data_IF_695250819732
#
_entry.id   IF_695250819732
#
_cell.length_a   1.000
_cell.length_b   1.000
_cell.length_c   1.000
_cell.angle_alpha   90.00
_cell.angle_beta   90.00
_cell.angle_gamma   90.00
#
_symmetry.space_group_name_H-M   'P 1'
#
loop_
_entity.id
_entity.type
_entity.pdbx_description
1 polymer ?
#
# COMPACT_ATOMS: atom_id res chain seq x y z
N UNK A 1 -78.45 -52.33 6.72
CA UNK A 1 -77.07 -52.59 6.86
C UNK A 1 -76.32 -50.96 6.09
N UNK A 2 -75.85 -50.30 7.15
CA UNK A 2 -75.15 -49.06 6.63
C UNK A 2 -74.06 -49.29 6.90
N UNK A 3 -72.85 -49.30 5.66
CA UNK A 3 -71.60 -49.20 5.63
C UNK A 3 -70.95 -47.77 5.87
N UNK A 4 -70.20 -47.06 6.64
CA UNK A 4 -69.67 -46.17 7.11
C UNK A 4 -68.17 -46.45 6.85
N UNK A 5 -67.83 -45.84 5.48
CA UNK A 5 -66.70 -45.97 5.09
C UNK A 5 -65.81 -44.29 5.93
N UNK A 6 -64.92 -44.58 6.74
CA UNK A 6 -64.15 -43.17 7.10
C UNK A 6 -63.58 -42.86 5.87
N UNK A 7 -63.49 -41.48 5.75
CA UNK A 7 -62.70 -40.38 5.24
C UNK A 7 -61.62 -40.31 5.46
N UNK A 8 -60.58 -41.08 4.69
CA UNK A 8 -58.43 -40.72 5.81
C UNK A 8 -58.63 -39.06 4.83
N UNK A 9 -58.50 -38.16 6.40
CA UNK A 9 -58.07 -36.90 5.99
C UNK A 9 -56.75 -37.34 5.24
N UNK A 10 -56.04 -36.59 4.06
CA UNK A 10 -54.85 -36.56 3.93
C UNK A 10 -53.48 -35.41 4.37
N UNK A 11 -53.45 -35.05 5.33
CA UNK A 11 -52.99 -33.95 6.05
C UNK A 11 -51.55 -33.74 4.89
N UNK A 12 -51.73 -33.07 3.88
CA UNK A 12 -49.86 -32.97 3.24
C UNK A 12 -49.84 -31.64 4.07
N UNK A 13 -48.92 -32.36 5.13
CA UNK A 13 -47.52 -31.08 5.69
C UNK A 13 -46.56 -30.64 4.40
N UNK A 14 -46.85 -29.80 4.07
CA UNK A 14 -45.88 -28.69 2.97
C UNK A 14 -44.89 -28.35 3.80
N UNK A 15 -44.21 -28.88 3.94
CA UNK A 15 -43.12 -28.02 5.17
C UNK A 15 -41.88 -27.29 4.00
N UNK A 16 -42.39 -26.05 4.25
CA UNK A 16 -41.53 -24.67 3.48
C UNK A 16 -40.05 -25.02 4.09
N UNK A 17 -39.14 -25.38 3.40
CA UNK A 17 -37.93 -25.30 3.17
C UNK A 17 -37.54 -24.02 3.30
N UNK A 18 -37.64 -23.32 4.08
CA UNK A 18 -37.09 -21.53 4.36
C UNK A 18 -35.55 -22.35 3.75
N UNK A 19 -34.61 -22.14 2.99
CA UNK A 19 -33.27 -21.92 2.23
C UNK A 19 -33.05 -20.61 2.65
N UNK A 20 -32.64 -20.54 3.96
CA UNK A 20 -31.93 -19.48 4.08
C UNK A 20 -30.64 -19.11 3.54
N UNK A 21 -30.45 -18.59 2.61
CA UNK A 21 -29.49 -18.28 1.78
C UNK A 21 -28.54 -16.77 2.45
N UNK A 22 -27.64 -17.67 3.32
CA UNK A 22 -26.90 -16.87 4.09
C UNK A 22 -26.33 -15.69 2.39
N UNK A 23 -26.47 -15.17 2.10
CA UNK A 23 -26.20 -14.29 0.76
C UNK A 23 -24.77 -13.87 1.19
N UNK A 24 -23.36 -14.08 1.18
CA UNK A 24 -22.33 -13.28 1.51
C UNK A 24 -22.40 -12.20 1.40
N UNK A 25 -22.53 -11.22 2.46
CA UNK A 25 -22.01 -9.89 2.58
C UNK A 25 -21.31 -9.54 1.29
N UNK A 26 -21.85 -8.69 0.39
CA UNK A 26 -20.54 -8.26 -0.70
C UNK A 26 -18.82 -7.60 -0.17
N UNK A 27 -18.24 -8.05 -0.75
CA UNK A 27 -17.03 -7.98 0.17
C UNK A 27 -16.92 -5.99 -0.17
N UNK A 28 -16.39 -5.95 0.95
CA UNK A 28 -16.15 -4.19 0.69
C UNK A 28 -14.82 -3.91 0.54
N UNK A 29 -14.41 -2.44 0.51
CA UNK A 29 -12.75 -2.03 0.15
C UNK A 29 -12.16 -2.32 1.58
N UNK A 30 -13.04 -2.04 2.18
CA UNK A 30 -12.89 -2.06 4.19
C UNK A 30 -12.23 -3.25 4.61
N UNK A 31 -13.05 -4.10 4.19
CA UNK A 31 -12.66 -5.96 4.71
C UNK A 31 -11.72 -6.13 3.79
N UNK A 32 -11.26 -6.09 2.04
CA UNK A 32 -10.29 -5.82 1.58
C UNK A 32 -8.72 -5.46 2.28
N UNK A 33 -9.22 -4.29 2.86
CA UNK A 33 -8.18 -3.36 3.68
C UNK A 33 -7.51 -4.34 4.99
N UNK A 34 -8.59 -4.46 5.49
CA UNK A 34 -8.39 -5.24 6.80
C UNK A 34 -7.75 -5.99 6.89
N UNK A 35 -8.32 -7.61 5.87
CA UNK A 35 -7.72 -8.20 5.67
C UNK A 35 -6.15 -8.67 4.56
N UNK A 36 -6.06 -7.45 4.05
CA UNK A 36 -4.57 -6.67 3.87
C UNK A 36 -3.62 -6.75 5.00
N UNK A 37 -3.89 -5.63 6.04
CA UNK A 37 -3.41 -5.48 7.01
C UNK A 37 -2.92 -6.59 7.62
N UNK A 38 -3.99 -7.58 8.12
CA UNK A 38 -4.01 -8.98 9.24
C UNK A 38 -2.84 -9.45 7.97
N UNK A 39 -2.72 -9.56 7.08
CA UNK A 39 -2.09 -10.54 6.03
C UNK A 39 -0.07 -9.59 5.78
N UNK A 40 -0.38 -8.53 6.02
CA UNK A 40 1.00 -7.49 6.31
C UNK A 40 1.88 -7.59 7.74
N UNK A 41 0.85 -8.23 8.67
CA UNK A 41 1.53 -7.99 10.65
C UNK A 41 0.40 -7.76 11.42
N UNK A 42 -0.69 -7.17 11.12
CA UNK A 42 -2.20 -6.73 11.62
C UNK A 42 -1.54 -5.62 11.64
N UNK A 43 -2.68 -4.83 12.31
CA UNK A 43 -2.69 -3.02 12.65
C UNK A 43 -2.18 -3.20 14.41
N UNK A 44 -2.71 -4.42 15.29
CA UNK A 44 -2.25 -4.17 16.69
C UNK A 44 -0.49 -4.15 16.84
N UNK A 45 0.27 -4.97 15.81
CA UNK A 45 1.35 -4.64 15.88
C UNK A 45 2.57 -3.36 15.21
N UNK A 46 1.83 -3.19 14.11
CA UNK A 46 1.91 -1.92 13.28
C UNK A 46 1.85 -0.75 14.33
N UNK A 47 0.68 -0.32 15.37
CA UNK A 47 0.34 1.11 16.04
C UNK A 47 1.40 0.28 17.61
N UNK A 48 1.75 -0.93 17.86
CA UNK A 48 2.61 -0.96 18.79
C UNK A 48 4.48 -0.84 18.39
N UNK A 49 4.34 -0.95 17.18
CA UNK A 49 6.29 -0.74 16.59
C UNK A 49 6.31 0.91 16.69
N UNK A 50 7.54 0.77 18.04
CA UNK A 50 8.12 2.18 17.97
C UNK A 50 9.22 2.44 17.49
N UNK A 51 10.38 1.65 16.74
CA UNK A 51 10.89 2.16 15.39
C UNK A 51 10.94 0.77 14.19
N UNK A 52 11.16 1.80 12.89
CA UNK A 52 11.75 0.67 11.85
C UNK A 52 12.96 1.59 11.62
N UNK A 53 13.38 0.43 10.85
CA UNK A 53 14.87 1.22 9.72
C UNK A 53 15.02 0.36 8.99
N UNK A 54 15.54 0.57 7.93
CA UNK A 54 15.74 -0.08 6.66
C UNK A 54 16.48 0.45 5.62
N UNK A 55 17.41 -0.37 4.91
CA UNK A 55 17.93 0.19 3.45
C UNK A 55 17.03 0.26 2.09
N UNK A 56 16.90 1.27 1.22
CA UNK A 56 16.16 1.70 0.19
C UNK A 56 17.10 1.90 -0.61
N UNK A 57 17.15 1.11 -2.12
CA UNK A 57 18.06 1.02 -3.36
C UNK A 57 17.13 1.20 -4.43
N UNK A 58 17.47 2.61 -5.10
CA UNK A 58 16.59 2.79 -6.09
C UNK A 58 17.17 3.17 -7.48
N UNK A 59 17.37 2.30 -8.58
CA UNK A 59 18.01 2.63 -9.43
C UNK A 59 16.68 2.95 -10.59
N UNK A 60 17.28 4.37 -11.42
CA UNK A 60 15.95 4.69 -12.24
C UNK A 60 16.36 5.02 -13.90
N UNK A 61 15.60 4.73 -14.82
CA UNK A 61 16.09 4.34 -16.34
C UNK A 61 15.48 5.71 -17.14
N UNK A 62 16.12 5.92 -18.08
CA UNK A 62 15.32 6.41 -19.41
C UNK A 62 14.18 5.79 -19.86
N UNK A 63 14.11 5.70 -21.29
CA UNK A 63 13.33 5.29 -21.54
C UNK A 63 13.56 4.09 -22.77
N UNK A 64 14.70 4.87 -22.85
CA UNK A 64 16.23 3.64 -23.98
C UNK A 64 16.34 2.65 -23.08
N UNK A 65 16.10 2.24 -21.35
CA UNK A 65 16.84 1.73 -20.42
C UNK A 65 18.08 1.32 -20.09
N UNK A 66 18.66 3.11 -20.56
CA UNK A 66 20.09 3.66 -19.44
C UNK A 66 19.63 3.95 -18.17
N UNK A 67 20.81 3.57 -17.95
CA UNK A 67 20.59 4.04 -16.25
C UNK A 67 20.72 5.61 -15.45
N UNK A 68 19.62 6.19 -15.37
CA UNK A 68 19.88 7.68 -15.15
C UNK A 68 20.18 7.92 -13.26
N UNK A 69 20.04 7.15 -12.85
CA UNK A 69 20.42 7.40 -11.60
C UNK A 69 20.64 6.12 -10.50
N UNK A 70 21.38 5.53 -9.52
CA UNK A 70 21.29 4.94 -8.48
C UNK A 70 21.67 5.01 -7.30
N UNK A 71 20.92 4.91 -6.60
CA UNK A 71 20.90 5.77 -5.14
C UNK A 71 20.32 4.73 -3.96
N UNK A 72 21.59 4.31 -3.00
CA UNK A 72 21.18 3.66 -1.76
C UNK A 72 20.91 4.88 -0.80
N UNK A 73 19.83 4.31 0.26
CA UNK A 73 19.22 5.52 1.00
C UNK A 73 19.10 4.64 2.58
N UNK A 74 19.58 5.10 3.27
CA UNK A 74 19.15 4.48 5.22
C UNK A 74 18.06 4.75 5.40
N UNK A 75 17.07 4.56 6.05
CA UNK A 75 15.93 4.88 6.37
C UNK A 75 15.63 4.74 8.12
N UNK A 76 14.93 5.12 8.54
CA UNK A 76 14.92 5.36 10.41
C UNK A 76 13.69 5.89 10.39
N UNK A 77 12.69 5.30 11.46
CA UNK A 77 11.18 5.98 11.60
C UNK A 77 11.38 5.81 13.08
N UNK A 78 10.85 6.70 13.70
CA UNK A 78 10.18 5.91 14.96
C UNK A 78 8.54 6.70 15.09
N UNK A 79 8.04 5.97 15.68
CA UNK A 79 6.57 6.08 15.49
C UNK A 79 5.65 7.07 17.21
N UNK A 80 6.74 6.26 18.21
CA UNK A 80 6.80 6.53 19.17
C UNK A 80 7.55 7.29 20.16
N UNK A 81 7.09 8.29 21.12
CA UNK A 81 5.68 8.62 21.64
C UNK A 81 5.38 9.79 20.54
N UNK A 82 6.11 10.38 19.28
CA UNK A 82 5.64 10.87 18.24
C UNK A 82 6.44 10.43 17.02
N UNK A 83 6.02 10.98 15.83
CA UNK A 83 6.86 10.66 14.61
C UNK A 83 8.15 11.27 14.26
N UNK A 84 8.84 10.85 14.58
CA UNK A 84 10.30 11.27 14.08
C UNK A 84 11.31 10.70 12.79
N UNK A 85 11.75 11.26 12.12
CA UNK A 85 12.64 9.97 11.58
C UNK A 85 13.96 10.54 10.67
N UNK A 86 14.77 9.90 10.20
CA UNK A 86 16.28 10.49 9.40
C UNK A 86 15.92 9.86 7.97
N UNK A 87 16.78 10.16 7.29
CA UNK A 87 16.74 9.36 5.94
C UNK A 87 18.18 10.23 5.49
N UNK A 88 19.52 9.17 4.96
CA UNK A 88 20.76 9.16 4.84
C UNK A 88 20.77 8.91 3.37
N UNK A 89 21.54 9.41 2.62
CA UNK A 89 22.38 8.57 1.28
C UNK A 89 23.99 9.66 1.19
N UNK A 90 24.66 8.94 0.46
CA UNK A 90 25.83 9.48 -0.40
C UNK A 90 25.51 9.92 -1.68
N UNK A 91 25.81 10.84 -2.45
CA UNK A 91 25.93 11.05 -3.72
C UNK A 91 27.13 11.07 -4.16
N UNK A 92 27.83 10.75 -4.75
CA UNK A 92 30.03 10.48 -5.13
C UNK A 92 30.05 10.68 -3.61
N UNK A 93 30.64 11.98 -3.65
CA UNK A 93 31.41 11.67 -2.18
C UNK A 93 30.54 12.56 -1.25
N UNK A 94 29.49 13.41 -1.52
CA UNK A 94 28.20 14.16 -0.63
C UNK A 94 27.70 13.25 0.35
N UNK A 95 28.04 13.55 1.15
CA UNK A 95 26.37 13.02 2.50
C UNK A 95 25.63 14.04 2.22
N UNK A 96 24.29 13.41 2.44
CA UNK A 96 22.77 13.91 2.47
C UNK A 96 22.42 13.83 3.39
N UNK A 97 21.70 14.40 4.63
CA UNK A 97 20.75 13.28 5.82
C UNK A 97 19.81 14.38 5.38
N UNK A 98 18.43 14.17 5.77
CA UNK A 98 17.03 14.63 5.95
C UNK A 98 16.56 14.14 7.76
N UNK A 99 15.91 15.07 8.31
CA UNK A 99 15.73 15.08 9.84
C UNK A 99 14.65 15.47 9.84
N UNK A 100 13.33 14.53 10.44
CA UNK A 100 11.92 15.13 10.78
C UNK A 100 11.52 15.16 12.04
N UNK A 101 10.74 15.93 12.83
CA UNK A 101 10.58 16.06 14.36
C UNK A 101 9.59 16.71 13.87
N UNK A 102 7.94 16.08 14.24
CA UNK A 102 6.82 17.20 14.67
C UNK A 102 6.93 18.11 13.47
N UNK A 103 6.87 17.25 12.21
CA UNK A 103 6.31 18.57 11.19
C UNK A 103 7.61 19.71 10.54
N UNK A 104 8.46 19.52 11.17
CA UNK A 104 9.58 20.21 10.71
C UNK A 104 10.75 19.27 9.89
N UNK A 105 11.38 20.10 8.98
CA UNK A 105 12.13 19.42 8.65
C UNK A 105 13.49 20.45 8.20
N UNK A 106 15.10 19.34 8.54
CA UNK A 106 16.20 19.41 8.28
C UNK A 106 16.53 18.92 7.26
N UNK A 107 17.51 19.38 6.39
CA UNK A 107 18.52 19.02 5.58
C UNK A 107 19.71 19.20 5.41
N UNK A 108 20.68 18.72 5.84
CA UNK A 108 22.13 18.57 5.63
C UNK A 108 23.07 18.03 4.07
N UNK A 109 24.25 18.73 3.72
CA UNK A 109 25.11 18.18 2.96
C UNK A 109 26.52 18.71 3.44
N UNK A 110 27.22 17.11 3.86
CA UNK A 110 28.31 17.57 4.08
C UNK A 110 28.60 17.66 5.90
N UNK A 111 27.24 17.86 6.24
CA UNK A 111 27.32 18.59 8.01
C UNK A 111 26.70 20.09 7.45
N UNK A 112 26.65 20.40 6.53
CA UNK A 112 26.28 21.92 6.16
C UNK A 112 24.66 21.85 6.32
N UNK A 113 24.23 22.90 7.38
CA UNK A 113 22.76 23.28 7.21
C UNK A 113 21.76 24.22 6.13
N UNK A 114 21.08 23.08 5.02
CA UNK A 114 20.35 23.86 4.07
C UNK A 114 19.17 24.59 4.93
N UNK A 115 19.10 25.86 4.27
CA UNK A 115 18.41 26.54 4.61
C UNK A 115 17.22 27.44 3.44
N UNK A 116 17.77 26.56 2.07
CA UNK A 116 16.95 27.26 0.81
C UNK A 116 15.20 26.46 0.83
N UNK A 117 14.48 27.38 1.20
CA UNK A 117 13.02 26.66 1.31
C UNK A 117 12.31 25.81 0.90
N UNK A 118 12.85 26.11 -0.94
CA UNK A 118 12.19 25.21 -1.59
C UNK A 118 13.06 23.43 -1.60
N UNK A 119 14.28 23.89 -1.47
CA UNK A 119 15.01 22.44 -0.92
C UNK A 119 14.71 21.85 0.54
N UNK A 120 14.27 22.64 1.29
CA UNK A 120 13.41 22.15 2.89
C UNK A 120 11.85 21.66 2.26
N UNK A 121 11.06 22.11 1.42
CA UNK A 121 10.00 21.58 0.90
C UNK A 121 10.51 20.08 0.32
N UNK A 122 10.93 20.34 -0.91
CA UNK A 122 11.57 18.85 -1.19
C UNK A 122 12.44 17.85 -0.39
N UNK A 123 12.72 18.13 0.87
CA UNK A 123 12.89 16.99 1.73
C UNK A 123 12.19 16.71 2.49
N UNK A 124 10.87 17.62 2.36
CA UNK A 124 9.81 17.03 3.50
C UNK A 124 8.65 16.22 2.58
N UNK A 125 8.83 16.19 1.34
CA UNK A 125 8.50 15.89 0.50
C UNK A 125 8.72 14.40 0.19
N UNK A 126 9.91 14.20 0.20
CA UNK A 126 10.30 13.30 0.02
C UNK A 126 10.58 12.26 1.75
N UNK A 127 10.76 12.54 2.56
CA UNK A 127 10.02 12.05 3.48
C UNK A 127 8.51 11.46 4.12
N UNK A 128 7.67 12.63 3.96
CA UNK A 128 6.31 12.13 3.80
C UNK A 128 6.20 10.87 2.59
N UNK A 129 6.81 11.09 0.84
CA UNK A 129 6.90 9.32 0.73
C UNK A 129 7.28 8.78 0.65
N UNK A 130 8.27 8.69 1.76
CA UNK A 130 9.38 7.53 2.17
C UNK A 130 8.09 6.75 3.00
N UNK A 131 7.35 7.45 4.34
CA UNK A 131 7.03 6.91 5.28
C UNK A 131 5.51 6.49 4.89
N UNK A 132 4.76 7.45 3.59
CA UNK A 132 3.65 6.52 2.66
C UNK A 132 3.78 5.38 2.71
N UNK A 133 4.85 5.45 1.94
CA UNK A 133 4.87 3.86 0.82
C UNK A 133 5.49 3.36 2.25
N UNK A 134 5.84 2.77 2.64
CA UNK A 134 6.42 1.97 4.17
C UNK A 134 5.16 1.71 4.84
N UNK A 135 4.31 2.28 5.28
CA UNK A 135 3.52 2.41 6.02
C UNK A 135 1.99 2.03 5.47
N UNK A 136 2.29 0.97 4.16
CA UNK A 136 0.92 0.91 3.35
C UNK A 136 1.18 -0.81 3.21
N UNK A 137 -0.36 -1.45 4.03
CA UNK A 137 -1.56 -0.79 3.83
C UNK A 137 -1.80 -0.24 5.06
N UNK A 138 -1.27 -0.31 6.39
CA UNK A 138 -1.58 0.21 7.44
C UNK A 138 -2.33 1.32 7.67
N UNK A 139 -1.96 2.02 6.90
CA UNK A 139 -2.36 3.69 6.86
C UNK A 139 -3.87 3.83 5.81
N UNK A 140 -4.09 2.67 5.60
CA UNK A 140 -5.77 2.83 4.68
C UNK A 140 -6.63 3.02 5.68
N UNK A 141 -6.72 2.67 6.47
CA UNK A 141 -8.07 2.85 7.35
C UNK A 141 -7.90 4.26 8.34
N UNK A 142 -7.25 5.02 7.96
CA UNK A 142 -7.16 6.13 8.87
C UNK A 142 -8.16 7.15 8.58
N UNK A 143 -8.70 7.79 9.16
CA UNK A 143 -10.39 8.72 9.29
C UNK A 143 -10.54 9.79 8.38
N UNK A 144 -9.25 9.90 7.48
CA UNK A 144 -9.12 10.69 6.83
C UNK A 144 -8.82 10.26 5.11
N UNK A 145 -9.01 8.81 5.07
CA UNK A 145 -9.17 7.99 4.02
C UNK A 145 -10.30 7.58 3.27
N UNK A 146 -10.56 7.62 2.16
CA UNK A 146 -11.98 7.35 1.10
C UNK A 146 -11.51 5.87 0.51
N UNK A 147 -12.03 5.18 0.53
CA UNK A 147 -12.20 3.75 0.17
C UNK A 147 -12.84 2.96 -0.99
N UNK A 148 -12.80 2.79 -2.36
CA UNK A 148 -13.17 2.09 -3.10
C UNK A 148 -13.97 1.30 -3.39
N UNK A 149 -14.34 0.34 -3.58
CA UNK A 149 -14.10 -1.07 -4.01
C UNK A 149 -14.36 -0.92 -5.47
N UNK A 150 -13.45 -1.68 -6.83
CA UNK A 150 -13.76 -1.25 -8.14
C UNK A 150 -13.77 -2.88 -8.82
N UNK A 151 -14.04 -4.13 -7.91
CA UNK A 151 -14.13 -5.21 -8.52
C UNK A 151 -12.90 -6.12 -8.26
N UNK A 152 -13.20 -7.26 -9.13
CA UNK A 152 -12.22 -7.98 -9.45
C UNK A 152 -11.62 -7.86 -10.67
N UNK A 153 -10.50 -7.63 -10.86
CA UNK A 153 -9.77 -7.16 -12.34
C UNK A 153 -8.96 -8.18 -12.75
N UNK A 154 -8.30 -8.49 -13.27
CA UNK A 154 -6.90 -9.21 -13.98
C UNK A 154 -5.72 -8.36 -13.88
N UNK A 155 -4.61 -8.84 -13.69
CA UNK A 155 -3.37 -8.17 -13.01
C UNK A 155 -2.51 -9.33 -13.80
N UNK A 156 -1.65 -9.51 -14.40
CA UNK A 156 -0.74 -10.24 -15.34
C UNK A 156 -1.11 -11.80 -15.17
N UNK A 157 -2.10 -12.21 -15.80
CA UNK A 157 -3.12 -13.45 -15.21
C UNK A 157 -3.09 -13.88 -14.16
N UNK A 158 -3.29 -12.96 -12.87
CA UNK A 158 -3.61 -12.91 -12.21
C UNK A 158 -5.21 -12.48 -11.48
N UNK A 159 -6.06 -12.99 -10.91
CA UNK A 159 -7.30 -12.46 -10.29
C UNK A 159 -6.66 -11.33 -8.87
N UNK A 160 -7.29 -10.47 -9.30
CA UNK A 160 -6.98 -9.12 -8.05
C UNK A 160 -8.21 -7.96 -7.51
N UNK A 161 -8.49 -8.31 -6.40
CA UNK A 161 -9.25 -6.76 -6.11
C UNK A 161 -8.53 -5.00 -5.90
N UNK A 162 -9.79 -4.96 -7.03
CA UNK A 162 -9.23 -3.52 -7.46
C UNK A 162 -9.66 -2.84 -5.92
N UNK A 163 -8.51 -1.46 -5.37
CA UNK A 163 -9.59 -0.25 -4.56
C UNK A 163 -8.75 0.69 -5.29
N UNK A 164 -9.55 2.02 -5.14
CA UNK A 164 -9.75 3.52 -5.01
C UNK A 164 -9.19 3.84 -3.59
N UNK A 165 -8.17 4.10 -3.68
CA UNK A 165 -7.92 5.01 -1.95
C UNK A 165 -7.54 6.61 -2.81
N UNK A 166 -8.49 7.36 -1.69
CA UNK A 166 -8.76 8.87 -2.04
C UNK A 166 -8.39 9.30 -0.69
N UNK A 167 -8.50 10.90 -0.39
CA UNK A 167 -8.51 11.30 1.09
C UNK A 167 -9.03 12.56 1.02
N UNK A 168 -9.88 12.97 1.94
CA UNK A 168 -11.06 13.86 2.12
C UNK A 168 -10.84 15.58 1.82
N UNK A 169 -9.47 15.23 1.64
CA UNK A 169 -8.80 16.67 1.37
C UNK A 169 -8.46 16.67 -0.54
N UNK A 170 -8.81 15.56 -0.95
CA UNK A 170 -8.51 15.26 -2.54
C UNK A 170 -9.53 16.27 -3.03
N UNK A 171 -8.51 16.83 -4.34
CA UNK A 171 -9.31 17.89 -5.69
C UNK A 171 -9.30 16.81 -6.74
N UNK A 172 -10.10 17.60 -7.49
CA UNK A 172 -10.00 16.64 -8.97
C UNK A 172 -8.56 17.19 -9.72
N UNK A 173 -7.94 17.87 -9.19
CA UNK A 173 -6.52 17.58 -9.56
C UNK A 173 -5.59 17.07 -8.70
N UNK A 174 -6.07 16.21 -7.88
CA UNK A 174 -4.89 15.31 -7.22
C UNK A 174 -5.08 13.82 -7.94
N UNK A 175 -3.78 13.24 -7.41
CA UNK A 175 -2.82 12.05 -8.13
C UNK A 175 -4.28 11.21 -7.25
N UNK A 176 -4.57 9.85 -8.60
CA UNK A 176 -5.36 8.93 -8.49
C UNK A 176 -4.78 7.68 -8.09
N UNK A 177 -4.71 6.91 -6.84
CA UNK A 177 -4.47 5.86 -6.27
C UNK A 177 -5.41 4.42 -6.37
N UNK A 178 -4.71 4.01 -7.36
CA UNK A 178 -5.61 2.48 -7.47
C UNK A 178 -4.46 1.16 -6.57
N UNK A 179 -4.94 0.36 -5.64
CA UNK A 179 -4.38 -0.72 -5.50
C UNK A 179 -4.80 -2.22 -5.18
N UNK A 180 -3.86 -2.50 -6.09
CA UNK A 180 -4.28 -4.42 -6.11
C UNK A 180 -4.07 -5.79 -5.12
N UNK A 181 -4.65 -6.24 -4.32
CA UNK A 181 -4.88 -6.82 -3.86
C UNK A 181 -5.56 -8.42 -4.43
N UNK A 182 -4.46 -9.47 -3.67
CA UNK A 182 -4.57 -11.02 -4.23
C UNK A 182 -5.93 -11.16 -3.30
N UNK A 183 -6.56 -12.12 -4.45
CA UNK A 183 -8.16 -12.41 -4.19
C UNK A 183 -8.01 -14.04 -3.37
N UNK A 184 -7.27 -14.41 -2.84
CA UNK A 184 -6.99 -15.39 -1.98
C UNK A 184 -5.91 -15.28 -0.79
N UNK A 185 -5.17 -14.60 -0.71
CA UNK A 185 -4.15 -13.97 0.16
C UNK A 185 -4.59 -12.61 0.64
N UNK A 186 -4.85 -11.94 -0.07
CA UNK A 186 -5.01 -10.00 0.30
C UNK A 186 -3.97 -9.96 0.44
N UNK A 187 -2.94 -10.45 -0.08
CA UNK A 187 -1.53 -9.73 0.18
C UNK A 187 -1.05 -8.52 -1.17
N UNK A 188 -1.22 -6.98 -1.12
CA UNK A 188 -0.46 -6.17 -1.50
C UNK A 188 -0.18 -6.40 -3.09
N UNK A 189 -0.58 -6.48 -4.07
CA UNK A 189 0.53 -6.83 -5.36
C UNK A 189 0.99 -5.56 -6.00
N UNK A 190 0.00 -4.81 -6.30
CA UNK A 190 0.67 -3.38 -6.60
C UNK A 190 0.08 -2.59 -6.45
N UNK A 191 0.32 -1.51 -7.09
CA UNK A 191 -0.39 -0.07 -7.21
C UNK A 191 0.13 1.06 -8.37
N UNK A 192 -1.38 1.68 -8.80
CA UNK A 192 -1.08 2.52 -9.91
C UNK A 192 -1.61 3.54 -9.46
N UNK A 193 -0.74 4.59 -10.06
CA UNK A 193 -1.17 6.10 -9.95
C UNK A 193 -1.19 6.79 -11.29
N UNK A 194 -2.18 7.97 -11.25
CA UNK A 194 -2.77 8.57 -12.06
C UNK A 194 -2.03 10.16 -11.56
N UNK A 195 -1.23 10.47 -11.65
CA UNK A 195 -0.88 11.54 -12.17
C UNK A 195 -0.74 12.57 -13.06
N UNK A 196 -0.98 14.21 -12.86
CA UNK A 196 -1.39 15.30 -14.02
C UNK A 196 -0.33 15.18 -15.47
N UNK A 197 0.86 14.32 -14.74
CA UNK A 197 2.22 14.26 -16.00
C UNK A 197 2.17 13.00 -16.75
N UNK A 198 1.77 11.75 -16.02
CA UNK A 198 2.10 10.46 -16.47
C UNK A 198 1.43 9.61 -15.69
N UNK A 199 0.97 8.46 -15.82
CA UNK A 199 0.54 7.21 -14.99
C UNK A 199 1.75 6.48 -15.14
N UNK A 200 1.51 5.72 -13.94
CA UNK A 200 2.43 4.69 -13.15
C UNK A 200 2.08 3.64 -12.84
N UNK A 201 2.40 2.23 -12.65
CA UNK A 201 2.38 1.00 -11.86
C UNK A 201 3.51 0.42 -11.66
N UNK A 202 3.27 0.45 -10.34
CA UNK A 202 4.09 -0.23 -9.63
C UNK A 202 4.37 -1.75 -8.84
N UNK A 203 4.69 -2.62 -9.15
CA UNK A 203 4.71 -3.98 -8.79
C UNK A 203 5.56 -4.86 -7.89
N UNK A 204 4.93 -4.91 -6.92
CA UNK A 204 5.61 -6.06 -6.09
C UNK A 204 6.44 -6.90 -6.33
N UNK A 205 7.30 -7.58 -6.23
CA UNK A 205 7.92 -8.72 -7.15
C UNK A 205 8.03 -9.97 -5.82
N UNK A 206 8.52 -9.45 -4.79
CA UNK A 206 9.25 -10.01 -3.72
C UNK A 206 8.72 -9.22 -2.61
N UNK A 207 8.74 -10.32 -1.55
CA UNK A 207 8.28 -9.43 -0.05
C UNK A 207 9.87 -9.90 1.32
N UNK A 208 10.08 -9.07 2.30
CA UNK A 208 10.54 -8.91 3.44
C UNK A 208 9.86 -9.89 4.52
N UNK A 209 10.13 -10.83 5.41
CA UNK A 209 9.61 -11.44 6.22
C UNK A 209 10.45 -11.76 7.39
N UNK A 210 11.12 -11.42 7.35
CA UNK A 210 12.48 -11.57 8.44
C UNK A 210 12.09 -10.22 9.69
N UNK A 211 11.01 -9.73 9.93
CA UNK A 211 10.12 -9.22 10.84
C UNK A 211 8.71 -10.18 10.82
N UNK A 212 8.65 -9.38 11.80
CA UNK A 212 7.01 -9.73 12.49
C UNK A 212 5.70 -9.34 11.18
N UNK A 213 6.42 -8.73 10.44
CA UNK A 213 5.71 -7.76 8.91
C UNK A 213 6.07 -8.05 7.84
N UNK A 214 5.37 -8.46 6.73
CA UNK A 214 5.20 -8.60 5.63
C UNK A 214 5.49 -7.44 4.53
N UNK A 215 6.76 -6.78 4.68
CA UNK A 215 7.38 -5.72 3.89
C UNK A 215 7.76 -6.02 2.55
N UNK A 216 7.44 -5.06 1.03
CA UNK A 216 7.60 -4.97 0.22
C UNK A 216 9.15 -5.52 -0.29
N UNK A 217 9.85 -6.55 -0.64
CA UNK A 217 11.12 -6.03 -0.89
C UNK A 217 11.92 -5.59 -2.34
N UNK A 218 11.22 -6.22 -2.75
CA UNK A 218 11.29 -5.79 -4.49
C UNK A 218 10.10 -5.50 -5.28
N UNK A 219 10.65 -4.13 -5.81
CA UNK A 219 9.69 -3.77 -6.69
C UNK A 219 10.17 -2.72 -7.72
N UNK A 220 9.21 -2.93 -9.14
CA UNK A 220 9.09 -2.35 -10.35
C UNK A 220 8.27 -1.65 -10.50
N UNK A 221 8.92 -0.58 -11.03
CA UNK A 221 7.79 0.65 -11.36
C UNK A 221 7.75 0.98 -13.01
N UNK A 222 6.68 1.27 -13.57
CA UNK A 222 6.70 1.11 -15.13
C UNK A 222 5.86 2.28 -15.44
N UNK A 223 6.31 3.25 -16.68
CA UNK A 223 5.64 4.26 -17.14
C UNK A 223 4.19 3.36 -18.09
N UNK A 224 2.92 4.15 -17.72
CA UNK A 224 1.59 3.52 -19.03
C UNK A 224 1.81 4.56 -20.11
N UNK A 225 1.32 3.75 -20.88
CA UNK A 225 0.52 4.87 -21.78
C UNK A 225 -0.91 5.12 -21.64
N UNK A 226 -1.46 5.72 -22.91
CA UNK A 226 -3.31 6.22 -22.38
C UNK A 226 -4.31 4.83 -21.77
N UNK A 227 -3.79 3.96 -22.85
CA UNK A 227 -4.36 2.85 -22.79
C UNK A 227 -4.30 1.47 -21.40
N UNK A 228 -3.35 2.25 -20.64
CA UNK A 228 -2.84 1.31 -19.63
C UNK A 228 -1.73 0.07 -19.41
N UNK A 229 -1.38 0.07 -21.22
CA UNK A 229 -0.23 -0.65 -21.11
C UNK A 229 1.04 -0.86 -20.24
N UNK A 230 1.59 -1.01 -20.55
CA UNK A 230 3.35 -0.79 -19.71
C UNK A 230 4.28 -0.31 -21.11
N UNK A 231 4.70 1.25 -20.91
CA UNK A 231 5.74 0.82 -22.03
C UNK A 231 7.32 0.88 -21.90
N UNK A 232 7.85 1.86 -20.48
CA UNK A 232 9.25 1.03 -20.63
C UNK A 232 9.05 0.85 -19.04
N UNK A 233 10.50 0.31 -18.31
CA UNK A 233 10.65 -0.31 -17.02
C UNK A 233 11.54 1.57 -16.08
N UNK A 234 10.73 2.47 -15.64
CA UNK A 234 11.48 3.79 -14.91
C UNK A 234 11.69 3.45 -13.36
N UNK A 235 11.89 2.79 -12.87
CA UNK A 235 12.46 2.66 -11.45
C UNK A 235 12.19 0.91 -10.87
N UNK A 236 13.36 0.69 -10.54
CA UNK A 236 13.58 -0.62 -9.87
C UNK A 236 13.88 -0.37 -7.94
N UNK A 237 13.17 -0.81 -6.74
CA UNK A 237 13.32 -0.46 -6.10
C UNK A 237 13.72 -1.66 -5.26
N UNK A 238 14.77 -2.21 -4.06
CA UNK A 238 15.25 -3.04 -3.34
C UNK A 238 15.33 -2.30 -1.94
N UNK A 239 13.92 -2.75 -1.12
CA UNK A 239 13.91 -2.86 0.47
C UNK A 239 15.03 -3.85 0.94
N UNK A 240 15.95 -3.63 1.75
CA UNK A 240 16.18 -4.56 2.96
C UNK A 240 16.92 -4.08 3.86
N UNK A 241 17.46 -5.08 4.85
CA UNK A 241 17.95 -4.87 6.27
C UNK A 241 17.07 -3.89 7.09
N UNK A 242 15.62 -4.72 6.74
CA UNK A 242 14.57 -4.33 7.66
C UNK A 242 14.70 -4.59 9.41
N UNK A 243 14.47 -3.84 10.05
CA UNK A 243 14.60 -4.01 12.02
C UNK A 243 13.62 -3.00 12.61
N UNK A 244 12.85 -4.01 13.22
CA UNK A 244 11.79 -3.58 14.17
C UNK A 244 11.95 -3.31 15.80
N UNK A 245 12.19 -2.16 16.46
CA UNK A 245 11.60 -2.50 18.08
C UNK A 245 10.26 -1.74 18.30
N UNK A 246 9.57 -2.62 19.16
CA UNK A 246 8.28 -2.23 19.93
C UNK A 246 8.41 -1.48 21.36
N UNK A 247 6.95 -0.77 21.74
CA UNK A 247 6.98 -0.61 22.86
C UNK A 247 7.27 -1.59 24.10
#
# INVERSE_FOLDING_TARGET
MKDRTPKRLLVCILTLLVFTSCAKKPLSAETIVKNSIEKHGGLKAWDSLKTLSFDKNVTLFLEDGTIESAIKKHQEFTFHPYLKGKITWKIKDKKNAIFYKKAAVLKFVNDSLITNPEELQKAKNSFNAALYVISQPFNFLNENTILSYLGVVDLENKKVHKVKVAYKSDSEKSDKWFYYFDVKTFKMLANKVILEDHTSMVENISFDTTTDFIFNQRRKSYRLNDTGDKTYLRATYLYDNFKTEYQ
#
